data_IF_055560628337
#
_entry.id   IF_055560628337
#
_cell.length_a   1.000
_cell.length_b   1.000
_cell.length_c   1.000
_cell.angle_alpha   90.00
_cell.angle_beta   90.00
_cell.angle_gamma   90.00
#
_symmetry.space_group_name_H-M   'P 1'
#
loop_
_entity.id
_entity.type
_entity.pdbx_description
1 polymer ?
#
# COMPACT_ATOMS: atom_id res chain seq x y z
N UNK A 1 -2.75 -38.29 -16.34
CA UNK A 1 -2.09 -38.65 -15.45
C UNK A 1 -2.89 -38.10 -13.70
N UNK A 2 -2.48 -38.52 -12.99
CA UNK A 2 -3.34 -38.43 -11.85
C UNK A 2 -3.06 -36.71 -11.51
N UNK A 3 -3.99 -36.35 -10.98
CA UNK A 3 -3.84 -35.14 -10.59
C UNK A 3 -3.07 -34.70 -9.18
N UNK A 4 -2.30 -33.93 -8.94
CA UNK A 4 -1.31 -33.70 -7.60
C UNK A 4 -2.73 -33.55 -6.36
N UNK A 5 -2.17 -34.58 -5.55
CA UNK A 5 -3.48 -34.65 -4.39
C UNK A 5 -2.84 -33.97 -2.62
N UNK A 6 -3.77 -33.69 -2.19
CA UNK A 6 -3.16 -33.43 -0.53
C UNK A 6 -2.59 -34.75 -0.07
N UNK A 7 -2.70 -35.83 -0.11
CA UNK A 7 -1.93 -36.74 0.13
C UNK A 7 -0.06 -37.02 -0.63
N UNK A 8 -0.27 -36.20 -1.83
CA UNK A 8 1.07 -35.80 -2.19
C UNK A 8 1.84 -34.76 -1.72
N UNK A 9 0.80 -33.88 -1.82
CA UNK A 9 1.33 -32.75 -0.98
C UNK A 9 1.96 -33.47 0.37
N UNK A 10 1.23 -34.03 1.43
CA UNK A 10 1.91 -34.63 2.83
C UNK A 10 3.48 -35.47 2.42
N UNK A 11 2.87 -36.62 1.51
CA UNK A 11 4.36 -37.51 1.03
C UNK A 11 5.11 -36.38 0.90
N UNK A 12 5.52 -35.13 0.06
CA UNK A 12 6.77 -34.38 -0.05
C UNK A 12 6.97 -33.65 1.25
N UNK A 13 6.05 -32.94 1.73
CA UNK A 13 6.51 -32.73 3.27
C UNK A 13 7.00 -32.91 4.64
N UNK A 14 6.83 -34.25 4.50
CA UNK A 14 7.16 -35.45 5.87
C UNK A 14 8.67 -35.37 5.75
N UNK A 15 8.93 -36.20 4.52
CA UNK A 15 10.92 -35.87 4.85
C UNK A 15 11.34 -34.45 5.30
N UNK A 16 10.70 -33.40 4.95
CA UNK A 16 11.29 -31.81 5.56
C UNK A 16 10.61 -31.80 6.56
N UNK A 17 9.29 -31.56 7.08
CA UNK A 17 9.21 -31.34 8.36
C UNK A 17 9.74 -32.29 9.62
N UNK A 18 10.14 -33.56 8.76
CA UNK A 18 10.74 -34.48 9.95
C UNK A 18 12.11 -34.05 10.65
N UNK A 19 12.92 -33.45 9.79
CA UNK A 19 14.21 -32.95 10.22
C UNK A 19 13.91 -31.61 11.37
N UNK A 20 13.14 -31.91 12.17
CA UNK A 20 12.35 -30.44 12.98
C UNK A 20 13.52 -29.89 13.77
N UNK A 21 14.27 -29.09 14.51
CA UNK A 21 14.87 -28.77 15.38
C UNK A 21 14.75 -29.41 16.66
N UNK A 22 16.22 -29.51 17.12
CA UNK A 22 16.02 -30.12 18.28
C UNK A 22 14.72 -29.31 19.83
N UNK A 23 13.96 -30.63 20.30
CA UNK A 23 12.77 -29.97 21.17
C UNK A 23 11.87 -29.09 21.05
N UNK A 24 11.31 -29.31 19.45
CA UNK A 24 10.35 -29.18 18.39
C UNK A 24 9.43 -30.90 18.97
N UNK A 25 7.86 -30.25 19.72
CA UNK A 25 7.28 -31.69 19.39
C UNK A 25 5.61 -31.28 18.93
N UNK A 26 5.81 -30.21 18.10
CA UNK A 26 4.87 -29.63 17.42
C UNK A 26 5.11 -28.55 16.29
N UNK A 27 4.54 -28.57 15.06
CA UNK A 27 5.13 -27.49 14.06
C UNK A 27 3.52 -26.96 13.52
N UNK A 28 2.98 -25.73 13.14
CA UNK A 28 2.30 -25.20 11.94
C UNK A 28 2.56 -24.04 11.52
N UNK A 29 2.30 -24.39 10.04
CA UNK A 29 2.30 -23.47 9.24
C UNK A 29 0.85 -22.97 8.24
N UNK A 30 0.90 -21.39 8.52
CA UNK A 30 -0.38 -20.99 7.59
C UNK A 30 0.19 -20.33 6.16
N UNK A 31 -0.23 -21.22 5.18
CA UNK A 31 0.06 -20.11 3.98
C UNK A 31 -0.73 -19.81 3.28
N UNK A 32 -1.03 -18.76 2.43
CA UNK A 32 -2.02 -17.93 1.17
C UNK A 32 -1.51 -18.24 0.42
N UNK A 33 -2.57 -18.14 -0.81
CA UNK A 33 -2.35 -18.63 -2.24
C UNK A 33 -2.81 -17.16 -3.02
N UNK A 34 -2.91 -15.93 -2.28
CA UNK A 34 -4.17 -15.34 -3.20
C UNK A 34 -3.66 -13.76 -2.44
N UNK A 35 -2.63 -13.25 -2.26
CA UNK A 35 -2.36 -12.07 -2.42
C UNK A 35 -1.58 -10.87 -3.69
N UNK A 36 -1.97 -10.41 -4.37
CA UNK A 36 -0.85 -9.68 -5.28
C UNK A 36 0.13 -10.25 -5.74
N UNK A 37 -0.10 -11.53 -6.29
CA UNK A 37 1.35 -12.41 -6.71
C UNK A 37 2.32 -12.91 -5.29
N UNK A 38 1.83 -12.68 -4.37
CA UNK A 38 2.58 -12.91 -3.43
C UNK A 38 2.12 -14.00 -2.36
N UNK A 39 2.50 -15.47 -2.30
CA UNK A 39 2.43 -16.14 -1.34
C UNK A 39 3.04 -15.82 0.15
N UNK A 40 2.07 -15.65 1.21
CA UNK A 40 2.80 -15.47 2.11
C UNK A 40 2.58 -16.97 3.61
N UNK A 41 3.62 -17.08 4.16
CA UNK A 41 3.85 -18.16 5.03
C UNK A 41 4.00 -17.77 6.48
N UNK A 42 3.60 -18.20 7.27
CA UNK A 42 3.20 -17.83 8.51
C UNK A 42 3.43 -19.02 9.64
N UNK A 43 4.14 -18.70 10.65
CA UNK A 43 4.25 -20.25 11.45
C UNK A 43 5.80 -20.94 12.13
N UNK A 44 6.09 -21.75 12.82
CA UNK A 44 7.04 -22.64 12.78
C UNK A 44 7.06 -23.90 13.94
N UNK A 45 7.88 -23.89 14.24
CA UNK A 45 7.82 -25.46 15.48
C UNK A 45 7.49 -24.81 16.95
N UNK A 46 7.08 -25.11 17.90
CA UNK A 46 6.78 -25.09 18.88
C UNK A 46 7.38 -26.32 20.05
N UNK A 47 7.93 -26.09 20.80
CA UNK A 47 8.51 -26.88 22.05
C UNK A 47 7.10 -27.34 23.00
N UNK A 48 7.73 -28.31 23.61
CA UNK A 48 6.53 -28.96 25.33
C UNK A 48 5.75 -27.82 25.67
N UNK A 49 6.36 -26.94 25.47
CA UNK A 49 5.85 -25.28 26.37
C UNK A 49 4.68 -24.85 25.48
N UNK A 50 4.68 -25.22 23.97
CA UNK A 50 4.27 -24.37 23.35
C UNK A 50 4.69 -22.89 22.64
N UNK A 51 6.20 -22.99 23.23
CA UNK A 51 7.01 -21.52 22.41
C UNK A 51 7.24 -21.49 21.29
N UNK A 52 7.42 -20.48 20.34
CA UNK A 52 7.68 -21.35 19.31
C UNK A 52 9.29 -20.96 19.28
N UNK A 53 10.10 -22.04 17.88
CA UNK A 53 11.84 -21.98 18.56
C UNK A 53 11.91 -21.30 16.96
N UNK A 54 13.16 -20.87 17.05
CA UNK A 54 13.83 -20.36 16.35
C UNK A 54 13.85 -20.93 15.02
N UNK A 55 13.62 -20.24 13.82
CA UNK A 55 13.89 -20.90 12.50
C UNK A 55 15.40 -20.87 12.19
N UNK A 56 16.05 -22.15 11.81
CA UNK A 56 17.07 -22.94 11.34
C UNK A 56 17.18 -21.95 9.94
N UNK A 57 18.16 -20.44 10.01
CA UNK A 57 18.61 -20.10 8.51
C UNK A 57 19.36 -20.81 7.56
N UNK A 58 19.72 -22.18 7.69
CA UNK A 58 20.28 -23.56 7.23
C UNK A 58 19.20 -24.24 6.42
N UNK A 59 18.04 -23.97 6.77
CA UNK A 59 17.06 -25.21 6.86
C UNK A 59 15.27 -24.34 6.16
N UNK A 60 15.76 -24.17 4.80
CA UNK A 60 14.60 -23.49 4.13
C UNK A 60 13.42 -24.21 4.12
N UNK A 61 11.78 -23.54 4.52
CA UNK A 61 10.60 -24.86 4.32
C UNK A 61 9.88 -24.36 3.23
N UNK A 62 11.26 -23.53 1.92
CA UNK A 62 10.66 -23.12 0.48
C UNK A 62 9.68 -24.20 -0.19
N UNK A 63 10.03 -25.46 0.31
CA UNK A 63 9.01 -26.80 -0.46
C UNK A 63 7.38 -26.10 0.07
N UNK A 64 6.99 -25.96 1.02
CA UNK A 64 5.79 -25.54 1.49
C UNK A 64 5.23 -24.79 -0.08
N UNK A 65 5.81 -23.68 -0.06
CA UNK A 65 5.49 -22.70 -1.27
C UNK A 65 5.36 -23.76 -2.45
N UNK A 66 6.20 -24.62 -2.86
CA UNK A 66 6.27 -25.51 -3.84
C UNK A 66 4.35 -26.37 -4.02
N UNK A 67 4.47 -27.04 -3.04
CA UNK A 67 3.59 -27.86 -2.64
C UNK A 67 2.35 -27.14 -2.42
N UNK A 68 1.75 -26.12 -2.11
CA UNK A 68 1.12 -24.92 -2.00
C UNK A 68 0.43 -24.46 -3.63
N UNK A 69 1.46 -24.45 -4.62
CA UNK A 69 1.64 -24.34 -6.31
C UNK A 69 0.75 -25.20 -6.89
N UNK A 70 1.38 -26.12 -6.58
CA UNK A 70 0.83 -27.54 -6.68
C UNK A 70 -0.29 -28.04 -6.60
N UNK A 71 -0.58 -27.69 -5.91
CA UNK A 71 -2.39 -27.98 -5.21
C UNK A 71 -2.90 -27.08 -5.71
N UNK A 72 -2.52 -25.52 -5.94
CA UNK A 72 -3.59 -24.73 -6.44
C UNK A 72 -3.62 -25.03 -7.97
N UNK A 73 -2.76 -25.22 -8.51
CA UNK A 73 -2.39 -25.81 -9.97
C UNK A 73 -3.44 -26.96 -10.27
N UNK A 74 -3.84 -27.95 -9.59
CA UNK A 74 -4.50 -28.91 -9.58
C UNK A 74 -6.04 -29.15 -8.94
N UNK A 75 -6.31 -27.82 -8.38
CA UNK A 75 -7.25 -27.97 -6.91
C UNK A 75 -8.54 -27.79 -8.45
N UNK A 76 -9.48 -28.64 -7.74
CA UNK A 76 -10.80 -28.53 -8.19
C UNK A 76 -12.26 -27.35 -7.86
N UNK A 77 -11.65 -26.77 -6.63
CA UNK A 77 -12.12 -25.99 -5.80
C UNK A 77 -11.38 -24.71 -5.55
N UNK A 78 -11.52 -23.79 -5.61
CA UNK A 78 -10.63 -22.62 -5.07
C UNK A 78 -10.72 -22.54 -3.14
N UNK A 79 -9.44 -22.59 -3.16
CA UNK A 79 -8.59 -22.27 -1.67
C UNK A 79 -7.95 -21.28 -1.48
N UNK A 80 -7.75 -20.13 -0.80
CA UNK A 80 -6.66 -19.38 -0.38
C UNK A 80 -6.21 -19.57 0.69
N UNK A 81 -6.22 -20.35 1.80
CA UNK A 81 -5.65 -20.50 3.11
C UNK A 81 -5.30 -22.48 2.90
N UNK A 82 -3.48 -22.23 3.41
CA UNK A 82 -3.32 -24.32 3.42
C UNK A 82 -2.64 -24.07 4.77
N UNK A 83 -3.51 -25.06 5.76
CA UNK A 83 -2.91 -25.35 7.23
C UNK A 83 -2.39 -26.49 7.23
N UNK A 84 -0.92 -26.52 7.48
CA UNK A 84 -0.11 -27.50 7.63
C UNK A 84 0.22 -27.99 9.05
N UNK A 85 0.28 -28.90 9.78
CA UNK A 85 0.49 -29.25 11.19
C UNK A 85 1.54 -30.72 10.86
N UNK A 86 2.48 -30.12 11.46
CA UNK A 86 3.35 -31.48 11.77
C UNK A 86 3.47 -31.63 13.54
N UNK A 87 3.74 -33.45 14.12
CA UNK A 87 3.57 -33.72 15.35
C UNK A 87 4.72 -34.85 15.18
N UNK A 88 5.72 -34.27 16.62
CA UNK A 88 6.75 -35.09 16.85
C UNK A 88 5.76 -36.97 17.02
N UNK A 89 6.24 -37.56 16.59
CA UNK A 89 6.01 -39.01 16.82
C UNK A 89 5.98 -39.58 18.50
N UNK A 90 5.30 -40.20 18.88
CA UNK A 90 5.11 -40.63 20.51
C UNK A 90 6.24 -41.61 21.03
N UNK A 91 6.42 -42.46 19.37
CA UNK A 91 7.56 -43.43 19.77
C UNK A 91 8.74 -43.53 19.14
N UNK A 92 10.07 -43.89 19.19
CA UNK A 92 11.45 -44.12 18.71
C UNK A 92 10.74 -45.08 17.37
N UNK A 93 11.25 -44.69 16.04
CA UNK A 93 10.83 -45.50 14.75
C UNK A 93 9.41 -45.24 13.90
N UNK A 94 8.42 -44.46 14.68
CA UNK A 94 7.37 -43.87 14.14
C UNK A 94 7.86 -43.15 13.26
N UNK A 95 7.21 -42.46 12.26
CA UNK A 95 7.26 -41.55 11.42
C UNK A 95 6.39 -40.30 12.36
N UNK A 96 6.66 -39.27 11.55
CA UNK A 96 5.76 -37.94 12.26
C UNK A 96 4.64 -37.91 11.75
N UNK A 97 3.51 -37.45 12.05
CA UNK A 97 2.13 -37.46 11.61
C UNK A 97 2.01 -35.82 10.74
N UNK A 98 1.50 -35.45 9.99
CA UNK A 98 2.24 -34.30 8.89
C UNK A 98 0.29 -34.24 8.17
N UNK A 99 -0.42 -33.27 8.46
CA UNK A 99 -1.48 -33.05 8.36
C UNK A 99 -1.69 -31.96 7.25
N UNK A 100 -2.50 -31.96 6.31
CA UNK A 100 -3.02 -30.66 5.82
C UNK A 100 -4.42 -30.41 5.28
N UNK A 101 -5.18 -29.27 5.44
CA UNK A 101 -5.88 -28.72 5.23
C UNK A 101 -6.22 -27.95 4.61
N UNK A 102 -6.95 -27.68 3.54
CA UNK A 102 -7.26 -26.52 2.12
C UNK A 102 -8.79 -26.27 2.95
N UNK A 103 -8.22 -24.57 3.25
CA UNK A 103 -9.68 -23.71 3.18
C UNK A 103 -9.98 -22.34 2.25
N UNK A 104 -11.06 -21.64 2.33
CA UNK A 104 -11.72 -20.90 1.35
C UNK A 104 -12.26 -19.66 2.44
N UNK A 105 -11.16 -19.06 2.68
CA UNK A 105 -11.46 -17.89 3.98
C UNK A 105 -11.57 -16.79 3.42
N UNK A 106 -13.06 -16.21 3.14
CA UNK A 106 -13.94 -14.96 2.35
C UNK A 106 -12.84 -13.76 2.55
N UNK A 107 -12.66 -13.99 4.29
CA UNK A 107 -12.03 -12.25 4.74
C UNK A 107 -10.61 -11.99 4.05
N UNK A 108 -9.61 -13.16 3.65
CA UNK A 108 -8.61 -12.60 2.26
C UNK A 108 -8.63 -13.17 1.12
N UNK A 109 -10.18 -12.68 0.59
CA UNK A 109 -9.94 -12.83 -0.98
C UNK A 109 -9.64 -11.34 -1.17
N UNK A 110 -8.95 -10.98 -2.08
CA UNK A 110 -8.47 -9.97 -2.77
C UNK A 110 -10.05 -9.10 -3.48
N UNK A 111 -9.72 -7.87 -3.02
CA UNK A 111 -10.84 -7.17 -3.78
C UNK A 111 -10.87 -7.26 -5.48
N UNK A 112 -11.69 -7.61 -5.60
CA UNK A 112 -12.25 -7.74 -7.15
C UNK A 112 -12.45 -6.39 -7.88
N UNK A 113 -12.43 -5.97 -8.93
CA UNK A 113 -13.07 -4.78 -9.62
C UNK A 113 -14.44 -4.07 -9.45
N UNK A 114 -15.26 -5.17 -9.17
CA UNK A 114 -17.10 -4.83 -8.45
C UNK A 114 -16.83 -4.54 -7.00
N UNK A 115 -15.74 -4.55 -6.19
CA UNK A 115 -16.27 -4.71 -4.88
C UNK A 115 -16.45 -2.85 -4.83
N UNK A 116 -17.83 -2.81 -3.99
CA UNK A 116 -18.49 -1.79 -3.51
C UNK A 116 -17.98 -0.58 -2.81
N UNK A 117 -16.60 -1.03 -2.02
CA UNK A 117 -15.74 -0.20 -1.77
C UNK A 117 -15.02 0.97 -2.14
N UNK A 118 -14.51 0.59 -3.42
CA UNK A 118 -14.09 1.43 -4.78
C UNK A 118 -15.12 2.67 -5.22
N UNK A 119 -16.42 2.45 -4.85
CA UNK A 119 -17.49 3.69 -5.21
C UNK A 119 -17.61 4.35 -4.30
N UNK A 120 -17.64 3.82 -2.66
CA UNK A 120 -18.25 4.65 -1.40
C UNK A 120 -16.95 5.11 -1.12
N UNK A 121 -15.45 4.77 -1.60
CA UNK A 121 -14.45 5.12 -1.06
C UNK A 121 -14.32 6.89 -2.88
N UNK A 122 -14.73 6.35 -3.53
CA UNK A 122 -14.76 7.70 -4.66
C UNK A 122 -15.74 8.74 -4.38
N UNK A 123 -16.85 8.42 -3.58
CA UNK A 123 -17.92 9.14 -3.17
C UNK A 123 -17.62 10.05 -2.14
N UNK A 124 -16.85 9.45 -0.88
CA UNK A 124 -16.14 10.22 0.26
C UNK A 124 -15.46 11.38 -0.16
N UNK A 125 -14.27 10.97 -1.82
CA UNK A 125 -13.53 11.98 -1.62
C UNK A 125 -13.85 13.21 -2.58
N UNK A 126 -15.19 12.74 -3.06
CA UNK A 126 -15.96 13.76 -3.79
C UNK A 126 -16.47 14.93 -3.48
N UNK A 127 -17.19 14.22 -1.77
CA UNK A 127 -18.08 14.72 -1.45
C UNK A 127 -16.88 15.94 -0.17
N UNK A 128 -15.99 15.24 -0.09
CA UNK A 128 -14.86 16.57 0.68
C UNK A 128 -14.20 17.27 -0.26
N UNK A 129 -13.80 16.67 -1.60
CA UNK A 129 -13.76 17.87 -2.83
C UNK A 129 -14.73 19.17 -3.31
N UNK A 130 -16.37 18.78 -2.78
CA UNK A 130 -17.33 19.74 -3.47
C UNK A 130 -17.33 20.46 -2.01
N UNK A 131 -17.03 20.16 -1.11
CA UNK A 131 -17.22 20.45 0.22
C UNK A 131 -16.26 22.26 0.21
N UNK A 132 -14.91 21.88 -0.51
CA UNK A 132 -13.98 22.99 -0.31
C UNK A 132 -14.02 24.26 -1.82
N UNK A 133 -14.84 23.52 -2.52
CA UNK A 133 -15.50 24.37 -4.26
C UNK A 133 -16.01 23.29 -5.03
N UNK A 134 -16.38 24.38 -6.10
CA UNK A 134 -16.78 23.69 -6.78
C UNK A 134 -15.69 22.89 -7.99
N UNK A 135 -16.59 22.17 -8.33
CA UNK A 135 -15.26 21.01 -9.21
C UNK A 135 -15.38 21.93 -10.67
N UNK A 136 -14.41 22.13 -11.63
CA UNK A 136 -14.33 22.11 -12.69
C UNK A 136 -14.81 21.28 -13.70
N UNK A 137 -16.09 21.63 -14.45
CA UNK A 137 -16.51 20.32 -15.36
C UNK A 137 -15.64 20.10 -16.46
N UNK A 138 -15.58 18.90 -16.76
CA UNK A 138 -14.75 18.63 -18.23
C UNK A 138 -13.52 18.70 -18.21
N UNK A 139 -12.64 19.13 -16.85
CA UNK A 139 -11.13 19.28 -16.68
C UNK A 139 -10.96 17.95 -16.21
N UNK A 140 -10.08 17.07 -16.67
CA UNK A 140 -9.90 15.58 -16.51
C UNK A 140 -8.27 15.89 -16.62
N UNK A 141 -7.31 15.99 -16.00
CA UNK A 141 -5.91 15.48 -15.72
C UNK A 141 -5.93 14.12 -15.89
N UNK A 142 -6.09 12.90 -16.75
CA UNK A 142 -6.24 11.42 -16.30
C UNK A 142 -5.03 11.08 -17.05
N UNK A 143 -4.50 9.85 -16.15
CA UNK A 143 -3.58 8.72 -17.46
C UNK A 143 -4.48 7.62 -17.95
N UNK A 144 -4.73 7.98 -19.03
CA UNK A 144 -5.48 6.92 -19.50
C UNK A 144 -5.20 5.09 -20.01
N UNK A 145 -4.11 5.00 -19.24
CA UNK A 145 -3.60 3.58 -19.02
C UNK A 145 -3.39 3.23 -17.58
N UNK A 146 -4.56 2.84 -17.37
CA UNK A 146 -5.31 1.99 -15.84
C UNK A 146 -4.41 0.87 -15.80
N UNK A 147 -3.38 0.57 -15.45
CA UNK A 147 -2.65 -0.62 -15.00
C UNK A 147 -3.64 -1.44 -14.12
N UNK A 148 -4.64 -2.52 -14.78
CA UNK A 148 -5.43 -2.95 -14.16
C UNK A 148 -4.84 -4.66 -13.53
N UNK A 149 -3.42 -4.94 -13.80
CA UNK A 149 -2.92 -5.62 -13.44
C UNK A 149 -1.67 -5.38 -13.10
N UNK A 150 -1.41 -4.60 -12.47
CA UNK A 150 -0.21 -4.22 -11.58
C UNK A 150 -0.53 -3.56 -10.61
N UNK A 151 -0.49 -3.97 -9.47
CA UNK A 151 -1.02 -3.72 -7.85
C UNK A 151 -0.11 -2.51 -6.81
N UNK A 152 0.66 -2.35 -7.77
CA UNK A 152 1.69 -1.77 -6.81
C UNK A 152 1.69 -0.21 -7.28
N UNK A 153 0.74 0.74 -7.90
CA UNK A 153 1.26 2.06 -8.30
C UNK A 153 -0.64 2.35 -9.25
N UNK A 154 -0.86 3.59 -7.82
CA UNK A 154 -1.90 3.80 -8.05
C UNK A 154 -3.04 3.68 -8.64
N UNK A 155 -4.06 3.44 -8.37
CA UNK A 155 -5.43 2.11 -8.99
C UNK A 155 -5.73 3.00 -10.15
N UNK A 156 -5.17 2.48 -11.58
CA UNK A 156 -5.88 3.54 -12.79
C UNK A 156 -7.58 3.88 -13.36
N UNK A 157 -8.00 3.43 -12.97
CA UNK A 157 -9.49 3.63 -13.09
C UNK A 157 -9.75 5.20 -12.23
N UNK A 158 -8.95 5.66 -10.82
CA UNK A 158 -8.59 6.68 -10.13
C UNK A 158 -7.25 7.60 -10.01
N UNK A 159 -6.72 7.49 -11.11
CA UNK A 159 -5.84 8.04 -11.84
C UNK A 159 -6.35 9.30 -12.19
N UNK A 160 -6.50 10.47 -11.41
CA UNK A 160 -6.70 11.80 -11.57
C UNK A 160 -6.31 12.91 -10.72
N UNK A 161 -6.48 13.92 -11.42
CA UNK A 161 -6.34 15.16 -10.86
C UNK A 161 -7.40 16.04 -10.56
N UNK A 162 -8.38 16.35 -9.75
CA UNK A 162 -9.54 17.56 -10.23
C UNK A 162 -9.27 18.86 -9.66
N UNK A 163 -9.56 19.80 -10.34
CA UNK A 163 -9.58 21.13 -10.11
C UNK A 163 -10.88 21.56 -9.38
N UNK A 164 -10.56 22.66 -8.80
CA UNK A 164 -11.65 22.96 -7.38
C UNK A 164 -11.65 24.28 -7.73
N UNK A 165 -12.57 25.42 -8.52
CA UNK A 165 -12.74 26.94 -7.59
C UNK A 165 -13.28 26.69 -6.42
N UNK A 166 -12.31 27.04 -5.59
CA UNK A 166 -12.45 27.61 -4.31
C UNK A 166 -12.38 29.67 -4.38
N UNK A 167 -12.93 30.17 -3.13
CA UNK A 167 -12.83 31.79 -3.33
C UNK A 167 -11.24 31.85 -3.20
N UNK A 168 -11.02 32.88 -4.60
CA UNK A 168 -9.82 33.45 -4.23
C UNK A 168 -8.74 32.36 -4.62
N UNK A 169 -9.21 31.40 -5.25
CA UNK A 169 -7.97 29.93 -5.15
C UNK A 169 -8.32 28.81 -6.14
N UNK A 170 -7.79 28.46 -6.48
CA UNK A 170 -7.62 27.38 -7.41
C UNK A 170 -6.72 26.13 -6.74
N UNK A 171 -7.68 25.29 -6.32
CA UNK A 171 -7.04 23.63 -5.72
C UNK A 171 -6.82 22.83 -6.94
N UNK A 172 -5.93 22.06 -6.74
CA UNK A 172 -5.47 20.76 -7.48
C UNK A 172 -5.71 19.92 -6.65
N UNK A 173 -6.40 18.86 -6.83
CA UNK A 173 -6.22 17.73 -5.78
C UNK A 173 -6.44 15.99 -6.37
N UNK A 174 -5.59 15.51 -6.05
CA UNK A 174 -5.71 14.05 -5.87
C UNK A 174 -6.88 13.29 -5.79
N UNK A 175 -7.46 12.82 -6.73
CA UNK A 175 -8.52 11.87 -6.31
C UNK A 175 -8.20 10.40 -7.12
N UNK A 176 -7.77 9.49 -5.58
CA UNK A 176 -7.77 8.39 -6.20
C UNK A 176 -6.52 7.50 -5.18
N UNK A 177 -5.50 8.44 -4.43
CA UNK A 177 -4.52 7.78 -3.87
C UNK A 177 -5.02 6.71 -2.72
N UNK A 178 -6.35 7.68 -2.34
CA UNK A 178 -7.00 6.59 -0.98
C UNK A 178 -7.44 5.36 -1.36
N UNK A 179 -7.54 4.98 -2.61
CA UNK A 179 -8.58 3.91 -3.06
C UNK A 179 -8.12 3.07 -2.47
N UNK A 180 -9.09 1.81 -1.69
CA UNK A 180 -8.37 0.60 -1.64
C UNK A 180 -7.22 0.20 -2.60
N UNK A 181 -6.06 -1.34 -2.30
CA UNK A 181 -5.64 -2.02 -3.31
C UNK A 181 -6.66 -2.72 -3.81
N UNK A 182 -6.72 -2.87 -4.99
CA UNK A 182 -7.56 -4.40 -5.74
C UNK A 182 -5.96 -5.16 -5.56
N UNK A 183 -6.62 -6.26 -5.14
CA UNK A 183 -5.53 -7.63 -4.67
C UNK A 183 -5.13 -7.82 -3.75
N UNK A 184 -5.37 -7.19 -3.03
CA UNK A 184 -5.19 -6.83 -1.01
C UNK A 184 -6.64 -7.25 -0.54
N UNK A 185 -6.18 -8.17 0.34
CA UNK A 185 -7.57 -8.23 1.37
C UNK A 185 -7.67 -7.11 2.37
N UNK A 186 -6.54 -6.81 3.09
CA UNK A 186 -6.12 -6.24 4.08
C UNK A 186 -7.19 -4.72 4.13
N UNK A 187 -8.35 -4.68 5.24
CA UNK A 187 -9.02 -3.47 4.99
C UNK A 187 -7.92 -1.74 5.10
N UNK A 188 -7.46 -1.98 4.57
CA UNK A 188 -6.34 -0.34 4.20
C UNK A 188 -7.07 0.56 2.62
N UNK A 189 -7.24 1.97 2.89
CA UNK A 189 -7.40 2.79 2.02
C UNK A 189 -5.71 3.05 1.29
N UNK A 190 -5.61 2.33 0.47
CA UNK A 190 -4.64 2.52 -1.21
C UNK A 190 -3.35 3.25 -0.42
N UNK A 191 -3.14 4.33 -0.70
CA UNK A 191 -1.55 5.36 -0.01
C UNK A 191 -1.90 6.03 1.00
N UNK A 192 -2.95 5.81 1.51
CA UNK A 192 -3.75 6.10 2.87
C UNK A 192 -3.66 8.06 3.04
N UNK A 193 -3.66 8.36 1.53
CA UNK A 193 -3.91 9.95 2.08
C UNK A 193 -4.84 11.00 1.15
N UNK A 194 -4.95 11.76 0.41
CA UNK A 194 -4.43 12.65 -1.45
C UNK A 194 -3.77 13.67 -0.72
N UNK A 195 -3.43 14.22 -2.16
CA UNK A 195 -2.79 15.18 -2.06
C UNK A 195 -3.45 16.51 -2.72
N UNK A 196 -2.97 17.66 -2.41
CA UNK A 196 -3.61 18.95 -3.18
C UNK A 196 -2.18 20.24 -2.98
N UNK A 197 -2.62 20.80 -4.14
CA UNK A 197 -1.80 21.76 -4.55
C UNK A 197 -2.85 23.15 -4.10
N UNK A 198 -2.42 24.59 -4.02
CA UNK A 198 -3.31 25.69 -3.75
C UNK A 198 -2.55 26.66 -4.78
N UNK A 199 -3.35 27.13 -5.61
CA UNK A 199 -2.79 28.10 -6.37
C UNK A 199 -3.83 29.50 -6.27
N UNK A 200 -3.38 31.19 -6.52
CA UNK A 200 -4.32 31.98 -6.08
C UNK A 200 -4.88 32.10 -7.77
N UNK A 201 -6.26 32.25 -7.88
CA UNK A 201 -7.25 31.84 -9.10
C UNK A 201 -6.53 32.76 -10.03
N UNK A 202 -6.14 33.99 -10.31
CA UNK A 202 -5.60 34.58 -11.29
C UNK A 202 -4.21 34.34 -11.78
N UNK A 203 -3.20 33.12 -11.12
CA UNK A 203 -2.28 32.93 -11.26
C UNK A 203 -2.02 31.87 -12.71
N UNK A 204 -2.25 30.93 -13.20
CA UNK A 204 -2.70 30.17 -14.02
C UNK A 204 -3.70 30.03 -15.36
N UNK A 205 -3.39 29.77 -16.18
CA UNK A 205 -3.76 29.61 -17.60
C UNK A 205 -4.51 28.27 -18.15
N UNK A 206 -4.91 27.59 -18.43
CA UNK A 206 -5.08 26.20 -19.25
C UNK A 206 -3.89 25.79 -18.83
N UNK A 207 -2.75 25.90 -20.36
CA UNK A 207 -1.82 25.01 -19.70
C UNK A 207 -1.07 24.87 -18.49
N UNK A 208 -1.00 25.89 -18.26
CA UNK A 208 -0.45 26.23 -16.59
C UNK A 208 -0.79 25.00 -15.62
N UNK A 209 -2.24 25.24 -15.53
CA UNK A 209 -3.02 24.13 -14.87
C UNK A 209 -2.88 22.65 -15.44
N UNK A 210 -2.87 22.54 -16.52
CA UNK A 210 -2.29 21.08 -17.08
C UNK A 210 -1.07 20.27 -16.93
N UNK A 211 -0.12 21.11 -16.41
CA UNK A 211 1.35 21.49 -15.83
C UNK A 211 1.70 21.11 -14.37
N UNK A 212 0.78 21.59 -14.16
CA UNK A 212 0.79 21.45 -12.40
C UNK A 212 -0.47 20.03 -12.17
N UNK A 213 -0.90 19.74 -12.37
CA UNK A 213 -1.94 18.91 -12.72
C UNK A 213 -0.76 17.85 -12.58
N UNK A 214 -0.26 17.63 -13.85
CA UNK A 214 0.55 16.44 -14.29
C UNK A 214 1.99 16.21 -13.34
N UNK A 215 2.29 17.05 -12.82
CA UNK A 215 3.44 17.02 -11.95
C UNK A 215 2.93 16.37 -10.56
N UNK A 216 1.69 17.10 -10.28
CA UNK A 216 1.23 16.16 -9.16
C UNK A 216 0.31 14.75 -9.41
N UNK A 217 0.40 14.48 -10.14
CA UNK A 217 0.25 13.39 -10.65
C UNK A 217 1.43 12.23 -10.36
N UNK A 218 2.89 12.93 -10.78
CA UNK A 218 3.66 12.03 -10.92
C UNK A 218 4.37 12.27 -9.50
N UNK A 219 4.10 13.11 -8.79
CA UNK A 219 4.10 12.91 -6.96
C UNK A 219 3.02 11.97 -6.45
N UNK A 220 1.95 11.70 -6.98
CA UNK A 220 1.24 10.91 -6.48
C UNK A 220 1.56 9.56 -6.84
N UNK A 221 2.52 8.93 -8.03
CA UNK A 221 3.01 8.01 -8.18
C UNK A 221 4.71 7.89 -7.37
N UNK A 222 5.00 8.77 -6.81
CA UNK A 222 6.14 8.57 -6.20
C UNK A 222 5.78 8.23 -4.80
N UNK A 223 4.45 9.04 -4.13
CA UNK A 223 3.88 8.19 -3.22
C UNK A 223 3.73 6.68 -2.90
N UNK A 224 2.64 6.28 -4.35
CA UNK A 224 2.30 4.76 -4.31
C UNK A 224 3.40 4.18 -4.12
N UNK A 225 4.62 4.35 -4.85
CA UNK A 225 5.72 3.61 -4.96
C UNK A 225 6.76 3.22 -3.47
N UNK A 226 5.93 3.37 -2.31
CA UNK A 226 6.09 2.25 -0.82
C UNK A 226 6.71 3.69 0.23
N UNK A 227 6.44 4.46 -0.27
CA UNK A 227 7.66 5.61 1.11
C UNK A 227 6.28 5.54 2.70
N UNK A 228 5.37 5.13 2.51
CA UNK A 228 4.34 5.37 4.17
C UNK A 228 4.03 7.19 3.79
N UNK A 229 4.41 8.18 3.26
CA UNK A 229 5.01 9.35 3.30
C UNK A 229 3.68 9.77 4.26
N UNK A 230 2.48 9.90 4.19
CA UNK A 230 1.75 9.79 5.16
C UNK A 230 2.00 10.23 6.56
N UNK A 231 2.26 8.92 6.84
CA UNK A 231 3.11 8.83 8.69
C UNK A 231 4.23 9.84 8.27
N UNK A 232 5.30 9.75 7.57
CA UNK A 232 6.43 10.65 8.24
C UNK A 232 5.37 12.17 8.00
N UNK A 233 4.82 12.47 7.11
CA UNK A 233 4.53 13.99 6.92
C UNK A 233 4.22 14.12 8.44
N UNK A 234 2.82 13.16 8.94
CA UNK A 234 2.47 13.55 9.94
C UNK A 234 3.54 13.25 11.56
N UNK A 235 4.07 12.78 11.58
CA UNK A 235 5.85 12.74 12.53
C UNK A 235 6.17 14.10 12.37
N UNK A 236 7.03 14.88 11.10
CA UNK A 236 7.12 15.82 11.24
C UNK A 236 7.05 16.97 10.87
N UNK A 237 5.16 17.05 10.39
CA UNK A 237 4.46 18.31 10.18
C UNK A 237 5.00 18.68 9.03
N UNK A 238 6.15 18.38 8.29
CA UNK A 238 6.72 19.06 6.86
C UNK A 238 7.60 18.49 6.43
N UNK A 239 8.03 17.65 5.65
CA UNK A 239 9.11 17.02 5.37
C UNK A 239 9.34 17.51 3.22
N UNK A 240 10.71 17.99 3.00
CA UNK A 240 11.47 17.49 2.01
C UNK A 240 11.09 16.62 1.05
N UNK A 241 10.00 16.11 -0.15
CA UNK A 241 9.81 15.18 -1.01
C UNK A 241 11.04 15.01 -1.87
N UNK A 242 10.62 15.70 -2.78
CA UNK A 242 11.18 15.15 -4.41
C UNK A 242 11.74 16.68 -4.80
N UNK A 243 12.79 16.70 -5.62
CA UNK A 243 13.16 17.50 -6.85
C UNK A 243 12.15 18.02 -7.61
N UNK A 244 12.55 19.17 -8.14
CA UNK A 244 11.93 19.55 -9.74
C UNK A 244 12.88 19.39 -11.09
N UNK A 245 12.20 18.45 -12.04
CA UNK A 245 13.23 19.69 -13.17
C UNK A 245 12.62 20.76 -13.55
N UNK A 246 13.96 21.49 -14.37
CA UNK A 246 14.63 22.85 -14.58
C UNK A 246 13.29 24.09 -15.14
N UNK A 247 12.16 22.93 -16.00
CA UNK A 247 10.76 23.38 -16.73
C UNK A 247 9.97 23.93 -15.60
N UNK A 248 10.35 24.06 -13.95
CA UNK A 248 9.18 24.72 -12.66
C UNK A 248 10.01 25.64 -12.31
N UNK A 249 11.19 26.12 -12.88
CA UNK A 249 12.23 27.00 -12.15
C UNK A 249 11.46 28.49 -12.13
N UNK A 250 11.48 29.02 -11.25
CA UNK A 250 12.55 28.91 -10.37
C UNK A 250 12.31 27.72 -8.74
N UNK A 251 11.03 27.24 -9.18
CA UNK A 251 11.08 26.59 -7.99
C UNK A 251 11.58 25.07 -7.97
N UNK A 252 12.71 24.73 -7.32
CA UNK A 252 13.50 23.26 -7.37
C UNK A 252 12.67 22.00 -6.60
N UNK A 253 11.99 22.29 -5.84
CA UNK A 253 11.61 21.36 -5.06
C UNK A 253 9.78 20.76 -4.51
N UNK A 254 9.74 19.81 -4.11
CA UNK A 254 8.37 19.53 -4.08
C UNK A 254 8.57 19.56 -1.95
N UNK A 255 7.84 20.35 -0.92
CA UNK A 255 7.78 19.96 -0.14
C UNK A 255 6.36 19.59 0.43
N UNK A 256 6.26 18.31 1.30
CA UNK A 256 5.07 18.33 1.89
C UNK A 256 4.72 18.79 3.47
N UNK A 257 3.78 19.44 3.20
CA UNK A 257 2.88 19.31 5.00
C UNK A 257 1.53 19.16 5.38
N UNK A 258 1.25 18.39 6.44
CA UNK A 258 0.25 18.27 7.37
C UNK A 258 -1.15 19.44 7.29
N UNK A 259 -1.64 18.71 7.20
CA UNK A 259 -3.33 19.53 7.22
C UNK A 259 -4.01 19.08 8.00
N UNK A 260 -4.57 20.08 9.33
CA UNK A 260 -5.67 19.57 10.02
C UNK A 260 -6.77 18.57 9.44
N UNK A 261 -7.33 18.96 7.84
CA UNK A 261 -8.35 17.97 7.38
C UNK A 261 -8.05 16.41 7.14
N UNK A 262 -8.77 15.99 7.13
CA UNK A 262 -8.82 14.55 6.91
C UNK A 262 -10.35 14.21 5.79
N UNK A 263 -10.07 13.00 5.06
CA UNK A 263 -11.42 12.57 4.68
C UNK A 263 -12.55 11.81 5.29
N UNK A 264 -13.29 11.89 5.87
CA UNK A 264 -14.00 10.75 6.60
C UNK A 264 -14.79 10.42 5.49
N UNK A 265 -15.47 9.15 5.86
CA UNK A 265 -16.41 7.88 5.55
C UNK A 265 -15.60 7.48 3.97
N UNK A 266 -14.07 6.87 4.20
CA UNK A 266 -13.70 6.24 3.67
C UNK A 266 -14.33 4.91 4.22
N UNK A 267 -14.23 3.37 3.29
CA UNK A 267 -14.40 2.37 3.80
C UNK A 267 -13.67 1.77 4.76
N UNK A 268 -12.62 2.03 5.07
CA UNK A 268 -11.35 1.91 6.16
C UNK A 268 -10.77 2.71 6.98
N UNK A 269 -11.59 3.48 6.89
CA UNK A 269 -11.74 4.81 7.98
C UNK A 269 -10.85 6.07 7.25
N UNK A 270 -10.58 7.23 7.81
CA UNK A 270 -10.36 8.62 7.41
C UNK A 270 -9.06 8.13 7.34
N UNK A 271 -8.27 9.54 6.13
CA UNK A 271 -6.86 9.35 5.67
C UNK A 271 -6.53 10.94 5.96
N UNK A 272 -5.34 11.57 5.66
CA UNK A 272 -5.39 12.94 6.11
C UNK A 272 -5.33 13.44 4.93
N UNK A 273 -5.34 14.75 4.56
CA UNK A 273 -5.10 15.28 3.46
C UNK A 273 -3.92 15.99 3.06
N UNK A 274 -2.72 16.33 2.52
CA UNK A 274 -1.47 16.54 2.80
C UNK A 274 -1.04 18.18 1.48
N UNK A 275 -0.68 19.00 1.47
CA UNK A 275 -0.24 20.14 1.00
C UNK A 275 0.79 19.82 0.38
N UNK A 276 0.73 19.56 -0.94
CA UNK A 276 1.82 19.83 -1.55
C UNK A 276 2.61 21.05 -2.07
N UNK A 277 3.09 22.04 -1.19
CA UNK A 277 3.89 23.13 -1.81
C UNK A 277 5.29 23.47 -2.77
N UNK A 278 5.18 23.74 -4.17
CA UNK A 278 7.04 23.90 -4.75
C UNK A 278 7.41 25.01 -4.25
N UNK A 279 8.62 25.08 -3.37
CA UNK A 279 9.54 25.89 -3.41
C UNK A 279 11.01 25.93 -4.03
N UNK A 280 11.43 27.12 -3.71
CA UNK A 280 12.82 27.24 -4.39
C UNK A 280 13.69 26.80 -3.10
N UNK A 281 14.93 26.82 -3.90
CA UNK A 281 16.27 26.47 -2.74
C UNK A 281 16.59 27.41 -1.61
N UNK A 282 15.88 28.76 -2.59
CA UNK A 282 16.67 30.45 -1.68
C UNK A 282 15.64 30.13 -0.18
N UNK A 283 14.12 29.18 -0.15
CA UNK A 283 13.22 29.15 0.98
C UNK A 283 14.30 29.10 1.96
N UNK A 284 14.85 27.63 1.69
CA UNK A 284 15.62 26.71 2.32
C UNK A 284 17.09 26.73 2.79
N UNK A 285 17.64 28.44 2.10
CA UNK A 285 18.62 28.29 1.81
C UNK A 285 19.45 28.41 3.45
N UNK A 286 20.69 27.76 3.91
CA UNK A 286 21.29 27.65 5.16
C UNK A 286 20.50 27.16 6.35
N UNK A 287 19.40 25.74 5.73
CA UNK A 287 19.28 25.33 6.68
C UNK A 287 19.99 24.09 6.26
N UNK A 288 20.18 22.88 7.49
CA UNK A 288 20.22 22.05 7.47
C UNK A 288 19.43 20.63 6.89
N UNK A 289 20.12 19.88 5.76
CA UNK A 289 19.07 19.18 5.17
C UNK A 289 19.43 17.35 5.29
N UNK A 290 20.14 17.12 6.26
CA UNK A 290 20.76 15.93 7.06
C UNK A 290 20.09 15.30 7.60
N UNK A 291 18.99 16.04 8.75
CA UNK A 291 18.04 15.40 9.38
C UNK A 291 17.04 14.53 8.26
N UNK A 292 15.78 13.34 8.79
CA UNK A 292 15.09 12.11 8.30
C UNK A 292 14.30 13.72 7.22
N UNK A 293 14.12 13.19 6.10
CA UNK A 293 13.81 13.80 5.30
C UNK A 293 12.91 15.32 5.05
N UNK A 294 14.68 15.97 5.34
CA UNK A 294 14.89 17.67 5.12
C UNK A 294 13.84 18.32 6.24
N UNK A 295 13.35 17.83 7.23
CA UNK A 295 11.82 18.38 7.94
C UNK A 295 12.66 19.20 8.58
N UNK A 296 13.47 19.77 9.17
CA UNK A 296 13.89 21.16 9.81
C UNK A 296 13.72 22.05 8.72
N UNK A 297 14.50 21.66 7.40
CA UNK A 297 14.18 23.31 6.96
C UNK A 297 12.82 23.25 6.00
N UNK A 298 12.12 21.73 5.96
CA UNK A 298 10.70 22.16 5.30
C UNK A 298 9.94 23.25 6.14
N UNK A 299 9.97 23.06 7.39
CA UNK A 299 9.09 23.37 9.00
C UNK A 299 9.92 25.12 8.43
N UNK A 300 10.47 25.03 8.23
CA UNK A 300 11.15 26.39 8.45
C UNK A 300 10.65 27.30 7.05
N UNK A 301 10.85 26.64 5.74
CA UNK A 301 10.19 27.05 4.59
C UNK A 301 8.24 27.40 5.08
N UNK A 302 7.99 26.15 5.38
CA UNK A 302 6.45 26.85 5.92
C UNK A 302 6.17 27.68 6.56
N UNK A 303 7.27 27.77 7.62
CA UNK A 303 6.86 29.25 8.53
C UNK A 303 7.05 30.47 7.96
N UNK A 304 8.06 30.42 6.97
CA UNK A 304 8.16 31.44 5.84
C UNK A 304 7.17 32.05 5.48
N UNK A 305 5.97 31.13 4.61
CA UNK A 305 5.07 31.52 4.16
C UNK A 305 3.91 31.65 4.69
N UNK A 306 4.10 31.80 6.28
CA UNK A 306 3.09 32.04 6.85
C UNK A 306 1.89 30.78 6.79
N UNK A 307 1.83 29.57 6.12
CA UNK A 307 1.46 28.43 6.25
C UNK A 307 1.10 27.36 7.46
N UNK A 308 -0.02 27.93 8.62
CA UNK A 308 0.46 27.18 9.55
C UNK A 308 -0.63 25.88 9.53
N UNK A 309 -0.33 25.08 10.23
CA UNK A 309 -0.72 23.67 10.10
C UNK A 309 -1.29 22.99 11.67
#
# INVERSE_FOLDING_TARGET
MASYSIDDAIRELAPVLGKAPAGAVSGEWTATTMQAGHSSRTGGYRDAQGRQLPEDPSYSLGIIDDVVEKLDAAASRHFNTVVIRWKKPKFPFMRAEVTLETNFDEAIVPRGPDDPAYEEAAAARRAFWQGRGALQVGFAAERETANIYNQTKWFGPHRRILAIDAPGKLILATDGLSTPWAGIADPENGVECELFMEFDAATLDEAGISNWANLLINIGDLMADGHRVARDVEKHGAILFCRLTEDYAPLTRIMLSRTADRIEGLPFGSVPVILATPISEAEIERQDLSDDWGATAARHALAKRGIRN
#
